data_IF_425567943198
#
_entry.id   IF_425567943198
#
_cell.length_a   1.000
_cell.length_b   1.000
_cell.length_c   1.000
_cell.angle_alpha   90.00
_cell.angle_beta   90.00
_cell.angle_gamma   90.00
#
_symmetry.space_group_name_H-M   'P 1'
#
loop_
_entity.id
_entity.type
_entity.pdbx_description
1 polymer ?
#
# COMPACT_ATOMS: atom_id res chain seq x y z
N UNK A 1 -16.44 -23.33 -24.28
CA UNK A 1 -16.03 -24.23 -23.16
C UNK A 1 -14.85 -24.61 -22.40
N UNK A 2 -13.28 -24.83 -23.46
CA UNK A 2 -12.63 -25.28 -23.63
C UNK A 2 -12.02 -23.57 -22.89
N UNK A 3 -12.08 -22.42 -23.80
CA UNK A 3 -11.45 -21.44 -23.21
C UNK A 3 -11.41 -20.83 -22.29
N UNK A 4 -12.91 -21.17 -21.08
CA UNK A 4 -13.29 -20.35 -19.92
C UNK A 4 -12.83 -21.50 -18.83
N UNK A 5 -12.24 -22.55 -19.15
CA UNK A 5 -11.57 -23.49 -18.34
C UNK A 5 -10.11 -23.52 -18.37
N UNK A 6 -9.60 -22.99 -19.60
CA UNK A 6 -7.81 -22.43 -19.70
C UNK A 6 -7.87 -21.25 -18.82
N UNK A 7 -8.66 -19.88 -19.36
CA UNK A 7 -8.59 -18.74 -18.07
C UNK A 7 -8.25 -19.22 -16.84
N UNK A 8 -9.95 -19.73 -16.02
CA UNK A 8 -9.68 -20.12 -14.91
C UNK A 8 -8.54 -20.80 -14.46
N UNK A 9 -7.66 -22.00 -14.82
CA UNK A 9 -6.31 -22.69 -14.76
C UNK A 9 -5.14 -21.82 -15.04
N UNK A 10 -5.02 -21.09 -15.75
CA UNK A 10 -4.13 -19.93 -16.05
C UNK A 10 -4.61 -18.87 -14.67
N UNK A 11 -5.51 -18.36 -14.49
CA UNK A 11 -5.37 -17.31 -13.45
C UNK A 11 -5.41 -18.09 -11.94
N UNK A 12 -5.56 -19.81 -11.56
CA UNK A 12 -5.80 -20.17 -10.65
C UNK A 12 -3.92 -20.10 -10.55
N UNK A 13 -3.44 -20.99 -11.35
CA UNK A 13 -1.70 -21.06 -11.43
C UNK A 13 -1.42 -19.67 -11.22
N UNK A 14 -1.58 -18.41 -11.59
CA UNK A 14 -0.76 -17.09 -11.26
C UNK A 14 -1.10 -16.88 -9.66
N UNK A 15 -2.77 -16.72 -9.33
CA UNK A 15 -2.75 -16.63 -7.72
C UNK A 15 -1.74 -17.90 -6.89
N UNK A 16 -1.76 -18.50 -7.65
CA UNK A 16 -0.84 -19.58 -6.65
C UNK A 16 1.04 -18.92 -6.68
N UNK A 17 1.10 -18.79 -7.75
CA UNK A 17 2.61 -18.17 -7.65
C UNK A 17 2.33 -17.10 -7.09
N UNK A 18 1.97 -15.97 -7.06
CA UNK A 18 1.35 -14.92 -6.67
C UNK A 18 1.83 -15.03 -5.16
N UNK A 19 0.90 -15.78 -4.16
CA UNK A 19 0.56 -15.77 -3.11
C UNK A 19 2.18 -16.55 -2.42
N UNK A 20 2.45 -17.73 -3.01
CA UNK A 20 3.75 -17.97 -2.89
C UNK A 20 4.94 -17.66 -2.74
N UNK A 21 5.27 -16.24 -3.43
CA UNK A 21 5.72 -15.64 -3.81
C UNK A 21 5.94 -14.23 -2.68
N UNK A 22 4.44 -13.88 -2.87
CA UNK A 22 4.52 -12.69 -1.48
C UNK A 22 4.91 -13.77 0.22
N UNK A 23 4.58 -15.38 0.14
CA UNK A 23 4.81 -15.52 1.72
C UNK A 23 6.37 -15.87 1.45
N UNK A 24 7.22 -16.44 0.63
CA UNK A 24 8.44 -16.10 0.92
C UNK A 24 9.32 -15.41 0.33
N UNK A 25 9.63 -14.95 -0.70
CA UNK A 25 10.35 -13.46 -0.83
C UNK A 25 9.60 -12.08 -0.22
N UNK A 26 8.40 -11.69 0.06
CA UNK A 26 7.60 -10.67 0.62
C UNK A 26 6.82 -10.14 -0.36
N UNK A 27 6.83 -10.15 -1.72
CA UNK A 27 6.55 -9.23 -2.84
C UNK A 27 6.28 -10.87 -4.01
N UNK A 28 5.15 -9.71 -5.12
CA UNK A 28 5.63 -9.98 -6.44
C UNK A 28 5.30 -9.42 -7.26
N UNK A 29 5.34 -9.85 -8.88
CA UNK A 29 4.89 -8.88 -9.97
C UNK A 29 3.70 -9.62 -10.54
N UNK A 30 2.63 -8.73 -10.77
CA UNK A 30 1.65 -8.98 -11.45
C UNK A 30 1.26 -8.07 -12.45
N UNK A 31 1.81 -8.33 -13.73
CA UNK A 31 1.52 -7.67 -15.15
C UNK A 31 -0.18 -8.17 -15.73
N UNK A 32 -0.21 -7.07 -16.74
CA UNK A 32 -1.38 -7.13 -17.85
C UNK A 32 -2.45 -6.70 -16.94
N UNK A 33 -2.40 -5.73 -16.13
CA UNK A 33 -3.66 -4.92 -14.97
C UNK A 33 -4.31 -3.98 -16.20
N UNK A 34 -3.37 -3.44 -16.86
CA UNK A 34 -3.52 -2.03 -17.30
C UNK A 34 -3.37 -2.67 -18.99
N UNK A 35 -3.74 -1.73 -19.91
CA UNK A 35 -3.30 -1.91 -21.18
C UNK A 35 -2.51 -0.74 -21.45
N UNK A 36 -1.27 -0.98 -22.41
CA UNK A 36 -0.78 0.57 -22.60
C UNK A 36 -1.53 1.56 -23.54
N UNK A 37 -2.63 1.19 -23.53
CA UNK A 37 -3.98 2.73 -24.46
C UNK A 37 -3.62 3.60 -22.46
N UNK A 38 -4.14 2.07 -22.32
CA UNK A 38 -4.77 2.87 -20.71
C UNK A 38 -4.16 3.48 -19.72
N UNK A 39 -2.51 2.75 -20.29
CA UNK A 39 -1.65 3.23 -19.12
C UNK A 39 -1.07 5.03 -19.68
N UNK A 40 -0.70 5.07 -20.99
CA UNK A 40 -0.93 6.40 -22.05
C UNK A 40 -1.85 7.65 -21.88
N UNK A 41 -3.34 6.78 -21.50
CA UNK A 41 -4.53 7.96 -21.55
C UNK A 41 -4.28 8.69 -20.47
N UNK A 42 -3.99 7.62 -18.85
CA UNK A 42 -3.60 8.21 -17.70
C UNK A 42 -2.71 8.85 -16.94
N UNK A 43 -1.40 8.25 -17.67
CA UNK A 43 -0.01 9.94 -18.33
C UNK A 43 -0.91 10.73 -18.66
N UNK A 44 -1.16 10.95 -19.55
CA UNK A 44 -2.01 12.00 -20.54
C UNK A 44 -2.62 13.03 -19.58
N UNK A 45 -3.38 12.05 -18.37
CA UNK A 45 -4.50 12.58 -17.96
C UNK A 45 -3.50 13.35 -16.21
N UNK A 46 -2.48 12.95 -16.08
CA UNK A 46 -1.66 13.13 -14.88
C UNK A 46 -0.86 14.03 -15.20
N UNK A 47 -0.42 14.26 -16.49
CA UNK A 47 0.59 15.61 -17.35
C UNK A 47 -0.50 16.73 -17.44
N UNK A 48 -1.50 16.24 -17.40
CA UNK A 48 -2.64 17.76 -17.86
C UNK A 48 -2.61 18.16 -16.51
N UNK A 49 -2.75 17.37 -15.80
CA UNK A 49 -3.50 18.19 -14.35
C UNK A 49 -1.92 18.34 -13.31
N UNK A 50 -0.94 17.58 -14.05
CA UNK A 50 0.49 18.68 -13.24
C UNK A 50 0.64 20.21 -14.47
N UNK A 51 0.22 19.82 -15.32
CA UNK A 51 0.53 21.24 -15.67
C UNK A 51 -0.19 22.45 -15.50
N UNK A 52 -1.17 22.47 -15.38
CA UNK A 52 -1.84 23.36 -14.32
C UNK A 52 -0.85 24.48 -13.01
N UNK A 53 -0.08 23.59 -12.75
CA UNK A 53 0.64 23.96 -11.50
C UNK A 53 2.44 24.68 -12.48
N UNK A 54 1.64 25.03 -13.89
CA UNK A 54 3.01 25.35 -14.45
C UNK A 54 4.51 25.33 -13.79
N UNK A 55 5.36 26.22 -13.70
CA UNK A 55 6.76 25.90 -12.91
C UNK A 55 6.85 25.79 -11.09
N UNK A 56 5.52 25.85 -10.42
CA UNK A 56 5.50 25.87 -9.16
C UNK A 56 4.88 24.64 -8.72
N UNK A 57 5.39 23.44 -9.14
CA UNK A 57 4.97 21.94 -8.78
C UNK A 57 4.82 21.61 -7.34
N UNK A 58 3.49 20.81 -7.23
CA UNK A 58 3.62 20.58 -5.68
C UNK A 58 5.34 19.77 -5.00
N UNK A 59 5.01 20.44 -3.68
CA UNK A 59 6.00 19.43 -3.19
C UNK A 59 5.62 17.82 -2.79
N UNK A 60 6.44 16.87 -3.41
CA UNK A 60 7.05 15.82 -3.43
C UNK A 60 8.22 14.81 -2.15
N UNK A 61 7.73 14.58 -1.19
CA UNK A 61 8.65 13.60 -0.74
C UNK A 61 8.64 12.48 -1.67
N UNK A 62 9.74 12.21 -1.68
CA UNK A 62 10.00 10.47 -2.35
C UNK A 62 9.44 10.61 -3.55
N UNK A 63 9.03 11.52 -4.51
CA UNK A 63 8.42 11.33 -6.00
C UNK A 63 6.52 11.08 -5.21
N UNK A 64 6.10 11.58 -3.74
CA UNK A 64 4.76 11.00 -3.71
C UNK A 64 3.53 11.94 -3.43
N UNK A 65 2.98 12.25 -3.88
CA UNK A 65 1.62 13.53 -3.75
C UNK A 65 0.06 12.80 -3.16
N UNK A 66 0.39 13.67 -1.99
CA UNK A 66 -0.93 13.19 -1.34
C UNK A 66 -1.86 14.34 -1.74
N UNK A 67 -1.19 15.74 -1.99
CA UNK A 67 -2.13 17.05 -1.97
C UNK A 67 -2.91 17.38 -3.02
N UNK A 68 -3.75 17.95 -3.40
CA UNK A 68 -4.09 18.58 -4.71
C UNK A 68 -5.39 17.81 -4.87
N UNK A 69 -5.95 17.10 -4.22
CA UNK A 69 -7.09 15.84 -4.83
C UNK A 69 -6.53 14.91 -5.63
N UNK A 70 -5.27 14.60 -6.09
CA UNK A 70 -4.88 13.55 -7.12
C UNK A 70 -5.26 11.87 -6.52
N UNK A 71 -4.92 11.84 -5.18
CA UNK A 71 -5.76 10.33 -4.58
C UNK A 71 -7.32 10.08 -5.14
N UNK A 72 -7.98 11.05 -5.71
CA UNK A 72 -9.64 11.10 -6.39
C UNK A 72 -9.40 11.46 -7.40
N UNK A 73 -8.04 11.58 -8.36
CA UNK A 73 -8.52 11.93 -9.88
C UNK A 73 -9.42 10.76 -10.51
N UNK A 74 -9.36 10.77 -11.52
CA UNK A 74 -10.45 9.78 -12.55
C UNK A 74 -9.26 8.84 -12.74
N UNK A 75 -7.97 8.92 -13.22
CA UNK A 75 -7.02 7.82 -14.03
C UNK A 75 -6.89 7.31 -12.19
N UNK A 76 -6.71 7.96 -11.09
CA UNK A 76 -6.53 7.23 -9.71
C UNK A 76 -7.61 6.70 -9.39
N UNK A 77 -8.82 6.55 -9.71
CA UNK A 77 -9.86 5.49 -9.14
C UNK A 77 -10.35 4.69 -10.33
N UNK A 78 -9.80 4.52 -11.74
CA UNK A 78 -9.73 3.40 -12.63
C UNK A 78 -8.50 2.79 -12.33
N UNK A 79 -7.62 3.02 -11.69
CA UNK A 79 -6.16 2.33 -11.81
C UNK A 79 -6.80 1.43 -10.04
N UNK A 80 -7.08 1.76 -9.20
CA UNK A 80 -7.58 0.71 -8.18
C UNK A 80 -8.88 -0.15 -8.79
N UNK A 81 -9.97 0.04 -9.62
CA UNK A 81 -10.99 -0.43 -9.81
C UNK A 81 -10.20 -1.71 -10.51
N UNK A 82 -9.32 -1.48 -11.59
CA UNK A 82 -8.33 -2.32 -12.29
C UNK A 82 -7.69 -3.08 -11.81
N UNK A 83 -6.95 -3.14 -10.19
CA UNK A 83 -6.56 -3.31 -9.20
C UNK A 83 -7.29 -4.54 -8.66
N UNK A 84 -8.70 -3.96 -8.54
CA UNK A 84 -9.48 -4.92 -7.02
C UNK A 84 -9.24 -6.24 -7.61
N UNK A 85 -9.48 -6.92 -9.07
CA UNK A 85 -9.34 -8.55 -8.78
C UNK A 85 -8.32 -9.02 -8.28
N UNK A 86 -7.01 -8.22 -8.51
CA UNK A 86 -6.03 -8.90 -7.88
C UNK A 86 -6.01 -9.17 -6.42
N UNK A 87 -6.27 -8.13 -5.81
CA UNK A 87 -6.57 -8.53 -4.18
C UNK A 87 -7.94 -8.97 -3.91
N UNK A 88 -9.15 -9.45 -4.85
CA UNK A 88 -9.74 -10.12 -4.55
C UNK A 88 -9.80 -11.59 -4.50
N UNK A 89 -8.57 -12.00 -5.62
CA UNK A 89 -8.45 -13.10 -5.20
C UNK A 89 -7.01 -13.67 -4.14
N UNK A 90 -6.06 -12.50 -3.68
CA UNK A 90 -5.26 -12.89 -2.98
C UNK A 90 -6.11 -13.28 -1.66
N UNK A 91 -7.18 -12.53 -1.31
CA UNK A 91 -7.54 -12.44 -0.58
C UNK A 91 -9.17 -13.20 0.11
N UNK A 92 -9.38 -14.00 -1.24
CA UNK A 92 -10.45 -14.50 -1.39
C UNK A 92 -11.82 -14.21 -1.28
N UNK A 93 -12.21 -12.70 -1.92
CA UNK A 93 -13.08 -12.23 -1.49
C UNK A 93 -13.20 -11.11 -2.31
N UNK A 94 -14.38 -10.42 -2.63
CA UNK A 94 -14.58 -9.49 -3.31
C UNK A 94 -15.19 -8.48 -2.69
N UNK A 95 -15.38 -8.34 -1.45
CA UNK A 95 -15.91 -7.09 -0.20
C UNK A 95 -14.78 -7.28 0.71
N UNK A 96 -14.11 -6.16 -0.29
CA UNK A 96 -12.54 -5.55 -0.07
C UNK A 96 -12.95 -3.58 0.37
N UNK A 97 -12.53 -3.12 1.27
CA UNK A 97 -12.05 -1.80 1.40
C UNK A 97 -10.38 -1.37 0.61
N UNK A 98 -10.57 -0.17 -0.04
CA UNK A 98 -9.44 0.28 -0.77
C UNK A 98 -9.05 1.70 -0.36
N UNK A 99 -7.40 1.53 0.17
CA UNK A 99 -7.08 2.71 0.41
C UNK A 99 -7.09 3.69 -0.68
N UNK A 100 -7.14 5.29 -0.14
CA UNK A 100 -7.22 6.17 -0.87
C UNK A 100 -5.77 7.00 -1.08
N UNK A 101 -4.59 6.46 -1.16
CA UNK A 101 -3.69 6.25 -1.61
C UNK A 101 -3.36 7.49 -2.41
N UNK A 102 -1.69 8.25 -2.28
CA UNK A 102 -1.31 9.39 -2.97
C UNK A 102 -0.74 8.31 -4.37
N UNK A 103 -0.27 9.48 -5.52
CA UNK A 103 0.17 9.45 -6.62
C UNK A 103 2.07 9.70 -6.89
N UNK A 104 2.74 8.27 -6.73
CA UNK A 104 4.11 9.15 -7.34
C UNK A 104 4.14 9.40 -8.36
N UNK A 105 4.60 10.84 -8.85
CA UNK A 105 4.71 11.49 -10.12
C UNK A 105 6.41 12.54 -10.29
N UNK A 106 7.05 12.09 -11.00
CA UNK A 106 8.36 12.53 -11.38
C UNK A 106 8.73 12.58 -12.58
N UNK A 107 9.12 13.94 -12.74
CA UNK A 107 9.66 14.45 -14.11
C UNK A 107 11.29 13.45 -13.82
N UNK A 108 12.09 13.49 -15.66
CA UNK A 108 12.92 12.93 -15.54
C UNK A 108 14.21 13.71 -14.90
N UNK A 109 15.13 13.72 -14.27
CA UNK A 109 16.23 14.22 -13.43
C UNK A 109 17.15 15.02 -14.80
N UNK A 110 16.94 14.98 -15.61
CA UNK A 110 17.72 15.16 -16.86
C UNK A 110 17.15 16.90 -17.49
N UNK A 111 15.98 16.93 -16.95
CA UNK A 111 15.25 18.17 -16.81
C UNK A 111 15.68 19.36 -15.63
N UNK A 112 16.28 18.94 -14.97
CA UNK A 112 17.45 19.85 -13.94
C UNK A 112 16.43 20.08 -12.30
N UNK A 113 15.04 19.56 -12.42
CA UNK A 113 14.40 19.43 -11.34
C UNK A 113 14.32 18.36 -10.21
N UNK A 114 14.78 17.38 -10.81
CA UNK A 114 15.02 15.97 -9.76
C UNK A 114 16.14 15.51 -9.62
N UNK A 115 16.40 14.96 -8.51
CA UNK A 115 17.46 14.86 -8.47
C UNK A 115 18.31 13.03 -8.66
N UNK A 116 19.05 12.46 -9.16
CA UNK A 116 19.30 11.55 -9.60
C UNK A 116 19.67 10.70 -8.03
N UNK A 117 19.37 9.48 -8.33
CA UNK A 117 20.06 8.77 -6.93
C UNK A 117 21.44 8.73 -6.51
N UNK A 118 21.54 8.90 -5.76
CA UNK A 118 23.35 8.54 -4.54
C UNK A 118 23.29 7.54 -4.43
N UNK A 119 23.89 6.68 -4.42
CA UNK A 119 24.51 5.10 -3.87
C UNK A 119 24.53 5.27 -2.97
N UNK A 120 24.66 6.37 -2.03
CA UNK A 120 24.69 5.84 -0.59
C UNK A 120 22.95 6.02 0.17
N UNK A 121 22.43 6.85 -0.58
CA UNK A 121 21.27 7.15 0.16
C UNK A 121 20.18 5.59 -0.36
N UNK A 122 20.00 5.39 1.17
CA UNK A 122 18.96 4.20 1.44
C UNK A 122 17.98 4.91 2.64
N UNK A 123 16.20 4.91 1.95
CA UNK A 123 15.56 4.56 3.02
C UNK A 123 14.62 3.80 3.48
N UNK A 124 15.42 2.67 3.25
CA UNK A 124 14.21 1.19 3.09
C UNK A 124 14.01 1.30 4.23
N UNK A 125 12.74 1.30 3.97
CA UNK A 125 11.71 0.97 5.75
C UNK A 125 10.24 -0.03 5.59
N UNK A 126 9.74 -0.36 6.84
CA UNK A 126 8.67 -1.44 6.32
C UNK A 126 7.84 -0.85 7.28
N UNK A 127 6.37 -0.73 6.66
CA UNK A 127 5.28 0.18 7.20
C UNK A 127 4.59 -0.46 8.05
N UNK A 128 4.48 -1.72 8.41
CA UNK A 128 4.51 -2.70 9.46
C UNK A 128 4.73 -2.23 10.24
N UNK A 129 4.34 -1.62 11.41
CA UNK A 129 5.36 -1.53 12.82
C UNK A 129 5.30 -2.62 13.73
N UNK A 130 6.39 -2.46 14.86
CA UNK A 130 6.48 -4.03 15.64
C UNK A 130 5.62 -4.38 16.18
N UNK A 131 4.21 -3.23 16.58
CA UNK A 131 2.93 -3.68 17.40
C UNK A 131 1.87 -4.28 16.70
N UNK A 132 2.14 -4.41 15.54
CA UNK A 132 1.03 -5.48 14.28
C UNK A 132 1.82 -6.29 14.18
N UNK A 133 0.74 -7.57 14.82
CA UNK A 133 1.40 -9.28 14.59
C UNK A 133 0.83 -10.05 12.91
N UNK A 134 2.00 -10.20 12.61
CA UNK A 134 1.17 -11.13 11.27
C UNK A 134 0.88 -10.27 9.96
N UNK A 135 0.26 -11.31 9.00
CA UNK A 135 -0.02 -10.17 7.78
C UNK A 135 -1.25 -9.09 8.33
N UNK A 136 -1.27 -7.76 8.04
CA UNK A 136 -2.11 -6.82 7.53
C UNK A 136 -2.47 -6.00 6.82
N UNK A 137 -2.14 -6.31 5.87
CA UNK A 137 -1.71 -5.60 4.27
C UNK A 137 -0.72 -6.18 3.38
N UNK A 138 -1.66 -6.41 2.02
CA UNK A 138 -0.45 -6.74 0.49
C UNK A 138 -0.70 -5.19 0.43
N UNK A 139 0.24 -4.65 -0.24
CA UNK A 139 0.17 -3.13 -0.50
C UNK A 139 0.62 -3.38 -2.46
N UNK A 140 -0.15 -2.26 -3.16
CA UNK A 140 0.27 -2.71 -4.52
C UNK A 140 0.95 -0.99 -4.81
N UNK A 141 1.97 -1.11 -5.81
CA UNK A 141 2.57 0.03 -6.64
C UNK A 141 1.98 -0.47 -8.32
N UNK A 142 1.17 0.60 -8.54
CA UNK A 142 0.72 0.12 -10.36
C UNK A 142 1.56 1.31 -11.36
N UNK A 143 2.71 0.95 -11.80
CA UNK A 143 3.51 1.73 -12.49
C UNK A 143 2.82 1.46 -14.49
N UNK A 144 2.02 2.95 -14.51
CA UNK A 144 2.11 3.19 -15.73
C UNK A 144 2.87 3.64 -17.05
N UNK A 145 3.93 3.93 -16.60
CA UNK A 145 5.08 3.95 -17.60
C UNK A 145 5.95 3.12 -16.98
N UNK A 146 6.69 2.54 -18.41
CA UNK A 146 8.00 1.30 -18.60
C UNK A 146 9.15 1.79 -17.26
N UNK A 147 9.93 1.07 -16.74
CA UNK A 147 11.71 1.22 -16.06
C UNK A 147 11.91 0.19 -16.09
N UNK A 148 13.32 0.25 -16.20
CA UNK A 148 14.45 -0.12 -16.26
C UNK A 148 15.06 -0.28 -15.02
N UNK A 149 16.01 -0.71 -14.82
CA UNK A 149 16.92 -0.42 -13.68
C UNK A 149 17.36 0.34 -13.43
N UNK A 150 17.72 1.21 -14.44
CA UNK A 150 18.43 2.48 -14.09
C UNK A 150 17.25 3.76 -14.04
N UNK A 151 16.08 2.97 -14.74
CA UNK A 151 15.02 4.07 -13.70
C UNK A 151 14.53 4.31 -12.66
N UNK A 152 12.99 5.11 -12.68
CA UNK A 152 12.40 5.07 -11.18
C UNK A 152 12.33 3.70 -10.32
N UNK A 153 12.91 3.04 -10.01
CA UNK A 153 12.43 1.83 -9.39
C UNK A 153 12.27 1.39 -7.86
N UNK A 154 10.93 0.44 -7.93
CA UNK A 154 10.68 -0.12 -6.55
C UNK A 154 12.15 -1.12 -6.32
N UNK A 155 12.35 -0.93 -5.23
CA UNK A 155 13.01 -1.73 -4.37
C UNK A 155 13.34 -1.85 -3.41
N UNK A 156 13.40 -3.79 -2.73
CA UNK A 156 13.02 -4.61 -2.24
C UNK A 156 14.76 -4.82 -1.37
N UNK A 157 14.55 -5.37 -0.14
CA UNK A 157 15.36 -6.83 0.39
C UNK A 157 14.37 -7.70 0.68
N UNK A 158 14.81 -8.64 -0.76
CA UNK A 158 13.52 -9.69 -0.77
C UNK A 158 14.40 -10.58 0.54
N UNK A 159 13.18 -11.40 1.01
CA UNK A 159 13.20 -12.57 1.94
C UNK A 159 13.10 -11.57 3.33
N UNK A 160 13.53 -10.51 3.30
CA UNK A 160 12.95 -9.60 4.53
C UNK A 160 12.05 -10.06 5.18
N UNK A 161 10.10 -10.27 4.89
CA UNK A 161 9.66 -10.41 5.47
C UNK A 161 9.54 -12.17 6.67
N UNK A 162 10.66 -12.75 6.57
CA UNK A 162 10.62 -14.00 6.99
C UNK A 162 11.58 -13.48 8.63
N UNK A 163 12.03 -12.42 8.71
CA UNK A 163 12.55 -12.04 9.93
C UNK A 163 11.89 -10.85 10.84
N UNK A 164 10.76 -10.17 10.04
CA UNK A 164 10.20 -8.91 10.70
C UNK A 164 9.50 -9.31 12.27
N UNK A 165 9.15 -10.47 12.42
CA UNK A 165 8.62 -10.63 13.87
C UNK A 165 9.82 -11.31 14.78
N UNK A 166 10.07 -12.35 14.34
CA UNK A 166 11.16 -13.55 15.45
C UNK A 166 12.45 -12.99 15.51
N UNK A 167 12.91 -12.61 14.90
CA UNK A 167 14.39 -12.38 14.82
C UNK A 167 14.18 -10.82 14.77
N UNK A 168 14.13 -10.02 13.78
CA UNK A 168 14.58 -8.27 13.71
C UNK A 168 13.79 -7.86 15.08
N UNK A 169 12.73 -7.95 15.77
CA UNK A 169 12.56 -6.72 16.50
C UNK A 169 12.82 -7.16 18.03
N UNK A 170 13.04 -8.34 17.67
CA UNK A 170 13.61 -9.02 18.67
C UNK A 170 15.14 -8.64 19.31
N UNK A 171 16.01 -8.95 18.24
CA UNK A 171 17.36 -8.34 18.30
C UNK A 171 17.54 -6.79 18.00
N UNK A 172 16.94 -6.23 17.40
CA UNK A 172 16.97 -4.60 18.13
C UNK A 172 15.54 -4.05 18.59
N UNK A 173 15.94 -4.36 19.89
CA UNK A 173 15.10 -4.08 21.27
C UNK A 173 14.97 -2.12 21.64
N UNK A 174 15.46 -1.25 20.87
CA UNK A 174 15.57 -0.45 21.62
C UNK A 174 14.31 0.46 20.60
N UNK A 175 13.50 -0.51 19.58
CA UNK A 175 12.70 -0.03 19.19
C UNK A 175 11.09 0.25 19.63
N UNK A 176 11.06 -0.41 21.30
CA UNK A 176 10.07 -0.28 22.02
C UNK A 176 9.46 1.18 22.32
N UNK A 177 10.51 2.15 22.17
CA UNK A 177 10.02 3.48 22.22
C UNK A 177 9.40 4.31 21.03
N UNK A 178 9.31 3.21 19.75
CA UNK A 178 8.60 3.89 19.03
C UNK A 178 7.05 2.31 18.60
N UNK A 179 7.05 1.97 19.46
CA UNK A 179 6.08 0.76 19.48
C UNK A 179 4.28 1.63 19.43
N UNK A 180 3.70 1.34 18.69
CA UNK A 180 2.53 2.35 18.12
C UNK A 180 2.81 2.64 16.85
N UNK A 181 3.72 3.32 16.05
CA UNK A 181 4.21 3.80 15.08
C UNK A 181 4.11 2.42 13.34
N UNK A 182 2.93 3.01 12.95
CA UNK A 182 3.57 2.32 11.62
C UNK A 182 4.67 3.06 10.61
N UNK A 183 5.30 2.78 9.47
CA UNK A 183 6.21 3.19 9.03
C UNK A 183 7.44 3.36 10.44
N UNK A 184 8.65 2.57 9.47
CA UNK A 184 10.01 2.38 10.34
C UNK A 184 11.45 1.95 8.87
N UNK A 185 11.97 3.44 9.08
CA UNK A 185 13.19 3.42 8.18
C UNK A 185 14.41 2.78 9.19
N UNK A 186 15.00 1.97 8.16
CA UNK A 186 16.29 0.97 8.88
C UNK A 186 17.54 1.86 8.62
N UNK A 187 18.33 1.46 9.54
CA UNK A 187 19.58 1.74 9.95
C UNK A 187 20.32 1.04 9.02
N UNK A 188 21.78 1.69 8.74
CA UNK A 188 22.64 0.82 8.23
C UNK A 188 23.47 -0.46 8.65
N UNK A 189 23.10 -0.53 10.17
CA UNK A 189 23.34 -1.63 10.71
C UNK A 189 22.41 -2.94 10.63
N UNK A 190 21.37 -2.04 10.33
CA UNK A 190 20.17 -3.05 10.45
C UNK A 190 19.89 -3.98 9.01
N UNK A 191 19.99 -2.77 8.08
CA UNK A 191 19.90 -3.35 6.81
C UNK A 191 21.49 -4.12 6.58
N UNK A 192 22.90 -3.99 7.07
CA UNK A 192 23.78 -4.96 7.31
C UNK A 192 23.61 -6.26 7.40
N UNK A 193 22.54 -6.07 9.07
CA UNK A 193 21.84 -7.13 9.40
C UNK A 193 21.10 -8.20 8.19
N UNK A 194 20.36 -7.58 8.03
CA UNK A 194 19.40 -8.32 7.15
C UNK A 194 19.95 -9.17 5.90
N UNK A 195 21.23 -8.52 5.35
CA UNK A 195 22.06 -8.52 4.18
C UNK A 195 23.33 -10.09 5.08
N UNK A 196 23.38 -10.55 5.85
CA UNK A 196 24.04 -11.40 6.95
C UNK A 196 23.21 -12.01 6.85
N UNK A 197 21.85 -12.36 6.96
CA UNK A 197 20.54 -13.39 7.18
C UNK A 197 20.29 -13.99 5.30
N UNK A 198 21.05 -13.26 4.45
CA UNK A 198 21.08 -13.64 2.75
C UNK A 198 19.74 -12.97 1.89
N UNK A 199 18.97 -11.93 2.83
CA UNK A 199 18.15 -11.23 2.14
C UNK A 199 19.17 -10.36 0.89
N UNK A 200 18.35 -10.43 0.10
CA UNK A 200 18.75 -9.58 -1.56
C UNK A 200 18.31 -7.85 -1.96
N UNK A 201 19.15 -6.88 -1.72
CA UNK A 201 18.57 -6.13 -2.22
C UNK A 201 18.14 -6.06 -3.59
N UNK A 202 17.03 -6.42 -3.97
CA UNK A 202 16.38 -6.52 -5.59
C UNK A 202 15.58 -5.54 -6.41
N UNK A 203 16.14 -4.52 -7.27
CA UNK A 203 15.64 -3.33 -7.98
C UNK A 203 14.70 -4.07 -8.96
N UNK A 204 13.60 -3.41 -9.01
CA UNK A 204 12.40 -4.10 -10.17
C UNK A 204 12.65 -3.30 -11.63
N UNK A 205 12.64 -3.74 -12.55
CA UNK A 205 11.84 -3.53 -14.10
C UNK A 205 10.74 -3.72 -14.29
N UNK A 206 9.84 -2.87 -14.65
CA UNK A 206 8.82 -2.74 -15.34
C UNK A 206 8.18 -2.39 -16.67
N UNK A 207 7.68 -3.57 -17.54
CA UNK A 207 7.22 -2.39 -18.46
C UNK A 207 5.73 -2.12 -18.64
N UNK A 208 4.95 -2.32 -17.54
CA UNK A 208 3.85 -1.84 -17.06
C UNK A 208 2.89 -2.86 -16.00
N UNK A 209 2.61 -2.45 -14.72
CA UNK A 209 1.92 -3.55 -13.87
C UNK A 209 2.20 -3.23 -12.52
N UNK A 210 1.69 -4.11 -12.00
CA UNK A 210 1.91 -3.91 -10.41
C UNK A 210 2.72 -4.78 -9.46
N UNK A 211 3.57 -3.71 -8.53
CA UNK A 211 4.35 -4.92 -7.63
C UNK A 211 3.19 -5.03 -6.26
N UNK A 212 3.04 -6.15 -6.05
CA UNK A 212 2.42 -6.64 -4.85
C UNK A 212 3.42 -6.99 -3.63
N UNK A 213 3.14 -6.05 -2.21
CA UNK A 213 4.28 -6.78 -1.20
C UNK A 213 3.47 -7.25 -0.18
N UNK A 214 3.89 -7.62 0.55
CA UNK A 214 3.28 -7.79 1.94
C UNK A 214 4.16 -6.43 2.78
N UNK A 215 3.05 -5.46 3.97
CA UNK A 215 3.39 -5.10 4.23
C UNK A 215 4.27 -4.63 5.74
N UNK A 216 5.46 -5.90 6.06
CA UNK A 216 6.57 -6.12 6.77
C UNK A 216 7.59 -6.11 5.87
N UNK A 217 7.76 -6.32 4.47
CA UNK A 217 8.68 -6.06 3.63
C UNK A 217 9.13 -5.27 3.11
N UNK A 218 10.83 -4.99 3.54
CA UNK A 218 11.37 -3.68 3.57
C UNK A 218 11.86 -3.81 2.05
N UNK A 219 11.59 -2.60 2.12
CA UNK A 219 10.91 -1.81 0.64
C UNK A 219 11.73 0.04 0.55
N UNK A 220 11.76 0.32 -0.57
CA UNK A 220 11.93 2.05 -0.57
C UNK A 220 11.92 2.26 -2.25
N UNK A 221 11.46 3.66 -2.78
CA UNK A 221 11.70 3.77 -4.53
C UNK A 221 13.34 4.21 -4.36
N UNK A 222 13.69 3.90 -6.05
CA UNK A 222 15.25 4.71 -5.73
C UNK A 222 14.77 5.64 -6.79
N UNK A 223 15.78 6.80 -7.06
CA UNK A 223 15.76 7.98 -8.48
C UNK A 223 16.41 6.94 -9.07
N UNK A 224 16.53 7.52 -10.50
CA UNK A 224 17.08 7.18 -11.80
C UNK A 224 18.62 6.85 -11.70
N UNK A 225 19.45 6.37 -11.87
CA UNK A 225 20.90 6.31 -12.26
C UNK A 225 21.48 7.48 -12.94
N UNK A 226 22.68 8.41 -12.89
CA UNK A 226 23.33 9.53 -13.60
C UNK A 226 23.55 8.52 -15.47
N UNK A 227 22.88 9.21 -16.36
CA UNK A 227 23.29 8.41 -17.84
C UNK A 227 22.46 7.27 -17.92
N UNK A 228 21.24 6.97 -17.55
CA UNK A 228 20.53 6.09 -18.05
C UNK A 228 20.24 6.28 -19.86
N UNK A 229 19.71 5.05 -20.19
CA UNK A 229 19.16 5.15 -21.54
C UNK A 229 18.09 5.93 -22.08
N UNK A 230 17.19 5.34 -21.49
CA UNK A 230 15.68 6.20 -21.39
C UNK A 230 15.39 7.57 -20.53
N UNK A 231 16.08 8.35 -21.22
CA UNK A 231 16.54 9.51 -19.83
C UNK A 231 15.15 10.52 -20.30
N UNK A 232 14.24 10.28 -21.04
CA UNK A 232 13.06 10.90 -21.18
C UNK A 232 11.82 10.41 -20.30
N UNK A 233 11.80 8.78 -19.39
CA UNK A 233 11.04 8.75 -18.77
C UNK A 233 10.60 9.08 -17.48
N UNK A 234 9.24 9.24 -17.42
CA UNK A 234 8.97 9.65 -16.09
C UNK A 234 8.68 9.04 -14.91
N UNK A 235 8.32 8.99 -13.85
CA UNK A 235 7.53 7.90 -12.25
C UNK A 235 5.87 8.90 -12.63
N UNK A 236 5.24 7.69 -13.10
CA UNK A 236 3.85 7.70 -12.65
C UNK A 236 3.42 6.50 -12.16
N UNK A 237 3.53 6.06 -10.94
CA UNK A 237 2.43 5.00 -10.29
C UNK A 237 1.70 5.14 -9.03
N UNK A 238 0.53 4.64 -9.34
CA UNK A 238 -0.54 4.71 -8.21
C UNK A 238 -0.34 3.77 -7.22
N UNK A 239 -0.34 4.42 -5.77
CA UNK A 239 -0.49 3.48 -4.82
C UNK A 239 -1.77 2.74 -4.35
N UNK A 240 -1.74 1.63 -4.11
CA UNK A 240 -3.05 0.83 -3.63
C UNK A 240 -2.95 0.31 -3.13
N UNK A 241 -3.85 -0.37 -1.94
CA UNK A 241 -3.68 -0.91 -0.72
C UNK A 241 -5.41 -1.57 -1.12
N UNK A 242 -5.80 -2.41 -0.75
CA UNK A 242 -7.30 -3.35 -0.94
C UNK A 242 -7.12 -4.14 0.26
N UNK A 243 -7.85 -4.45 1.69
CA UNK A 243 -8.15 -5.66 2.56
C UNK A 243 -9.51 -6.08 2.77
N UNK A 244 -9.99 -6.81 3.14
CA UNK A 244 -11.42 -7.36 3.41
C UNK A 244 -12.35 -6.62 4.21
N UNK A 245 -13.16 -6.11 3.63
CA UNK A 245 -13.98 -5.00 4.65
C UNK A 245 -14.32 -5.68 5.89
N UNK A 246 -14.56 -6.55 6.13
CA UNK A 246 -14.74 -7.56 7.67
C UNK A 246 -13.75 -7.01 8.95
N UNK A 247 -12.31 -6.53 8.37
CA UNK A 247 -11.57 -5.97 9.35
C UNK A 247 -11.57 -4.66 9.63
N UNK A 248 -12.39 -3.83 9.12
CA UNK A 248 -12.60 -2.08 9.60
C UNK A 248 -13.60 -1.86 10.46
N UNK A 249 -13.40 -0.98 11.20
CA UNK A 249 -13.99 -0.67 12.57
C UNK A 249 -14.91 0.21 12.02
N UNK A 250 -16.25 0.63 12.86
CA UNK A 250 -16.77 2.17 12.36
C UNK A 250 -16.63 3.45 12.32
N UNK A 251 -15.54 3.40 12.90
CA UNK A 251 -14.68 4.71 13.15
C UNK A 251 -13.74 4.52 11.58
N UNK A 252 -13.25 3.80 11.65
CA UNK A 252 -12.05 3.69 9.97
C UNK A 252 -12.95 4.09 8.94
N UNK A 253 -14.54 3.60 8.83
CA UNK A 253 -15.32 3.91 8.04
C UNK A 253 -15.66 5.32 8.04
N UNK A 254 -15.80 5.84 8.96
CA UNK A 254 -16.22 7.61 8.87
C UNK A 254 -15.28 8.11 8.70
N UNK A 255 -14.01 8.05 9.21
CA UNK A 255 -13.01 8.62 8.38
C UNK A 255 -12.24 8.38 6.98
N UNK A 256 -12.88 7.03 6.38
CA UNK A 256 -12.90 6.47 4.91
C UNK A 256 -13.95 7.55 4.02
N UNK A 257 -15.03 7.80 5.14
CA UNK A 257 -16.03 8.62 4.19
C UNK A 257 -15.86 10.39 4.30
N UNK A 258 -15.28 10.58 5.24
CA UNK A 258 -14.18 11.92 5.56
C UNK A 258 -13.55 12.41 4.09
N UNK A 259 -12.72 11.32 4.09
CA UNK A 259 -11.77 11.48 2.78
C UNK A 259 -12.12 11.08 1.44
N UNK A 260 -13.41 10.58 1.39
CA UNK A 260 -14.23 10.20 0.26
C UNK A 260 -15.15 11.72 -0.24
N UNK A 261 -15.72 12.60 1.08
CA UNK A 261 -16.31 13.83 0.81
C UNK A 261 -15.38 14.69 0.48
N UNK A 262 -14.68 15.02 1.18
CA UNK A 262 -13.62 16.16 0.67
C UNK A 262 -12.54 16.21 0.02
N UNK A 263 -12.35 14.73 -0.66
CA UNK A 263 -11.38 13.91 -1.62
C UNK A 263 -9.58 14.71 -1.00
N UNK A 264 -9.60 13.77 0.17
CA UNK A 264 -8.45 13.99 0.82
C UNK A 264 -7.85 12.57 0.54
N UNK A 265 -6.33 12.55 0.97
CA UNK A 265 -5.89 11.20 0.51
C UNK A 265 -5.71 10.72 1.51
N UNK A 266 -5.73 9.25 1.69
CA UNK A 266 -5.25 7.96 3.31
C UNK A 266 -3.83 7.59 3.42
N UNK A 267 -3.51 7.15 3.70
CA UNK A 267 -2.24 6.44 4.35
C UNK A 267 -2.76 5.14 3.69
N UNK A 268 -2.01 4.38 3.77
CA UNK A 268 -1.94 2.63 3.00
C UNK A 268 -3.08 1.75 3.21
N UNK A 269 -3.07 2.21 4.66
CA UNK A 269 -3.93 1.67 5.60
C UNK A 269 -5.39 1.78 5.17
N UNK A 270 -6.20 0.59 4.38
CA UNK A 270 -7.59 0.77 4.47
C UNK A 270 -8.31 0.20 5.19
N UNK A 271 -7.92 -0.09 6.00
CA UNK A 271 -8.71 -0.80 7.41
C UNK A 271 -7.66 -0.69 8.42
N UNK A 272 -7.91 -0.83 10.13
CA UNK A 272 -6.96 -1.15 11.09
C UNK A 272 -6.94 0.10 11.68
N UNK A 273 -6.79 1.28 11.05
CA UNK A 273 -6.48 2.52 11.59
C UNK A 273 -6.09 3.35 10.28
N UNK A 274 -6.74 3.54 9.40
CA UNK A 274 -7.48 4.30 8.88
C UNK A 274 -6.72 6.60 9.27
N UNK A 275 -5.72 6.76 8.22
CA UNK A 275 -5.38 7.80 8.75
C UNK A 275 -5.52 8.87 7.35
N UNK A 276 -5.40 10.00 7.66
CA UNK A 276 -6.27 11.11 6.64
C UNK A 276 -4.74 11.50 6.55
N UNK A 277 -3.93 12.53 5.64
CA UNK A 277 -3.20 13.04 4.47
C UNK A 277 -4.02 14.35 5.04
N UNK A 278 -3.29 15.54 5.64
CA UNK A 278 -3.42 16.87 5.38
C UNK A 278 -3.88 16.97 4.36
N UNK A 279 -5.17 18.29 4.15
CA UNK A 279 -5.88 18.77 3.31
C UNK A 279 -5.25 19.51 2.54
N UNK A 280 -5.16 19.88 1.39
CA UNK A 280 -4.38 20.87 0.57
C UNK A 280 -4.69 22.06 0.50
N UNK A 281 -5.91 22.53 1.82
CA UNK A 281 -5.70 23.90 2.48
C UNK A 281 -4.98 24.03 3.71
N UNK A 282 -4.75 22.80 4.40
CA UNK A 282 -4.00 22.96 5.68
C UNK A 282 -2.69 23.16 5.39
N UNK A 283 -2.07 22.69 4.76
CA UNK A 283 -0.59 22.98 4.32
C UNK A 283 0.30 24.18 3.71
N UNK A 284 -1.26 24.60 3.04
CA UNK A 284 -0.37 26.11 2.13
C UNK A 284 -1.33 27.21 2.71
N UNK A 285 -0.23 27.70 4.22
CA UNK A 285 -0.73 28.38 5.23
C UNK A 285 0.05 30.06 4.16
N UNK A 286 0.36 29.83 2.98
CA UNK A 286 0.90 30.73 1.62
C UNK A 286 -0.49 30.60 0.61
N UNK A 287 -0.86 31.94 0.72
CA UNK A 287 -1.43 32.17 -0.99
C UNK A 287 -1.12 31.76 -2.37
N UNK A 288 0.28 30.76 -2.56
CA UNK A 288 0.73 30.46 -3.65
C UNK A 288 -0.21 29.78 -4.71
N UNK A 289 -1.28 29.15 -3.99
CA UNK A 289 -1.91 28.22 -5.17
C UNK A 289 -3.25 28.43 -5.40
N UNK A 290 -3.45 29.88 -4.31
CA UNK A 290 -5.03 30.23 -4.99
C UNK A 290 -5.15 29.98 -6.15
N UNK A 291 -4.50 30.48 -7.38
CA UNK A 291 -4.90 30.78 -8.60
C UNK A 291 -5.15 29.12 -9.43
N UNK A 292 -5.00 28.22 -8.47
CA UNK A 292 -5.31 26.83 -8.75
C UNK A 292 -6.46 26.53 -8.62
N UNK A 293 -7.15 26.12 -10.03
CA UNK A 293 -8.91 26.02 -9.75
C UNK A 293 -9.19 24.71 -8.78
N UNK A 294 -8.30 23.28 -8.61
CA UNK A 294 -8.55 22.32 -7.51
C UNK A 294 -9.94 21.57 -8.36
N UNK A 295 -9.66 20.29 -8.20
CA UNK A 295 -10.96 19.66 -8.58
C UNK A 295 -12.05 19.58 -7.65
N UNK A 296 -12.86 20.09 -7.96
CA UNK A 296 -14.79 20.71 -7.00
C UNK A 296 -14.89 19.24 -6.75
N UNK A 297 -15.26 18.26 -7.63
CA UNK A 297 -15.94 17.24 -7.47
C UNK A 297 -15.87 15.85 -7.75
N UNK A 298 -16.07 14.75 -6.94
CA UNK A 298 -15.77 12.89 -7.38
C UNK A 298 -15.75 13.06 -8.67
N UNK A 299 -15.32 12.49 -10.10
CA UNK A 299 -15.50 12.17 -11.03
C UNK A 299 -16.36 10.78 -11.36
N UNK A 300 -17.65 11.04 -12.38
CA UNK A 300 -17.74 10.25 -12.78
C UNK A 300 -17.86 8.62 -12.25
N UNK A 301 -16.63 8.06 -12.14
CA UNK A 301 -16.34 6.30 -11.88
C UNK A 301 -15.98 6.50 -10.59
N UNK A 302 -16.33 7.55 -9.82
CA UNK A 302 -15.71 7.60 -8.56
C UNK A 302 -17.37 7.34 -7.96
N UNK A 303 -18.31 7.82 -8.62
CA UNK A 303 -19.27 8.00 -7.90
C UNK A 303 -20.37 6.43 -8.25
N UNK A 304 -19.16 5.64 -9.00
CA UNK A 304 -20.14 4.20 -9.32
C UNK A 304 -20.20 3.29 -7.59
N UNK A 305 -20.75 2.33 -8.20
CA UNK A 305 -21.63 0.74 -7.10
C UNK A 305 -19.88 0.36 -6.45
N UNK A 306 -19.54 0.27 -7.51
CA UNK A 306 -18.00 -0.40 -6.35
C UNK A 306 -16.95 0.08 -6.20
N UNK A 307 -16.80 1.50 -6.54
CA UNK A 307 -15.88 2.70 -5.53
C UNK A 307 -16.93 2.85 -4.30
N UNK A 308 -18.08 3.15 -4.32
CA UNK A 308 -18.86 4.08 -3.01
C UNK A 308 -18.40 2.63 -2.26
N UNK A 309 -18.58 0.98 -2.43
CA UNK A 309 -18.52 -0.11 -1.95
C UNK A 309 -16.55 -0.42 -1.61
N UNK A 310 -15.96 0.53 -2.37
CA UNK A 310 -14.59 -0.08 -2.10
C UNK A 310 -14.07 1.21 -0.59
N UNK A 311 -14.74 2.45 -0.83
CA UNK A 311 -14.90 3.42 0.23
C UNK A 311 -15.66 3.35 1.72
N UNK A 312 -15.97 1.58 1.16
CA UNK A 312 -17.02 1.50 2.49
C UNK A 312 -18.04 2.77 2.36
N UNK A 313 -18.94 3.33 1.80
CA UNK A 313 -20.23 4.30 1.65
C UNK A 313 -21.71 3.17 1.05
N UNK A 314 -21.08 2.07 0.24
CA UNK A 314 -22.10 1.16 0.13
C UNK A 314 -21.56 -0.03 0.88
N UNK A 315 -22.48 -0.36 1.73
CA UNK A 315 -22.87 -1.80 2.48
C UNK A 315 -22.13 -2.83 1.59
N UNK A 316 -21.58 -4.25 1.53
CA UNK A 316 -21.69 -5.12 0.92
C UNK A 316 -22.55 -5.64 1.67
N UNK A 317 -23.26 -7.15 1.03
CA UNK A 317 -24.48 -7.09 0.93
C UNK A 317 -23.92 -8.20 2.24
N UNK A 318 -24.33 -8.77 3.75
CA UNK A 318 -23.66 -9.62 4.60
C UNK A 318 -23.92 -11.05 3.49
N UNK A 319 -22.94 -11.67 3.46
CA UNK A 319 -22.25 -12.75 2.95
C UNK A 319 -23.24 -13.74 4.11
N UNK A 320 -24.23 -15.45 3.78
CA UNK A 320 -23.78 -15.65 4.70
C UNK A 320 -23.35 -16.74 4.96
N UNK A 321 -22.23 -16.65 4.41
CA UNK A 321 -21.35 -17.92 4.01
C UNK A 321 -19.84 -17.03 3.92
N UNK A 322 -19.43 -16.39 4.47
CA UNK A 322 -18.31 -15.81 4.58
C UNK A 322 -17.27 -16.37 5.95
N UNK A 323 -17.17 -17.27 5.49
CA UNK A 323 -16.04 -18.31 7.11
C UNK A 323 -14.59 -17.81 6.15
N UNK A 324 -14.13 -17.01 7.47
CA UNK A 324 -13.29 -16.05 7.81
C UNK A 324 -11.90 -17.11 7.79
N UNK A 325 -10.81 -17.24 6.83
CA UNK A 325 -9.59 -18.14 7.07
C UNK A 325 -8.92 -16.82 7.67
N UNK A 326 -8.70 -17.25 9.07
CA UNK A 326 -7.07 -16.30 9.50
C UNK A 326 -6.22 -17.28 9.22
N UNK A 327 -4.61 -17.17 9.07
CA UNK A 327 -3.71 -17.71 9.72
C UNK A 327 -2.77 -17.47 11.13
N UNK A 328 -3.25 -18.94 11.18
CA UNK A 328 -2.76 -18.82 12.99
C UNK A 328 -1.44 -18.68 12.95
N UNK A 329 -0.69 -19.26 14.17
CA UNK A 329 0.57 -18.46 14.53
C UNK A 329 1.83 -19.76 13.95
N UNK A 330 1.10 -20.37 13.57
CA UNK A 330 1.75 -21.98 12.82
C UNK A 330 1.74 -21.45 11.32
N UNK A 331 1.51 -21.25 10.56
CA UNK A 331 0.93 -21.07 8.99
C UNK A 331 -0.15 -22.12 8.35
N UNK A 332 -0.86 -22.43 9.53
CA UNK A 332 -2.04 -23.57 9.12
C UNK A 332 -3.39 -22.60 9.29
N UNK A 333 -4.28 -23.33 8.00
CA UNK A 333 -5.64 -22.58 7.31
C UNK A 333 -6.75 -23.00 9.04
N UNK A 334 -6.85 -21.98 9.83
CA UNK A 334 -8.02 -22.37 10.81
C UNK A 334 -9.15 -21.81 10.43
N UNK A 335 -10.47 -22.40 10.65
CA UNK A 335 -11.64 -21.52 10.62
C UNK A 335 -12.06 -20.53 12.44
N UNK A 336 -12.18 -19.41 12.31
CA UNK A 336 -12.55 -18.96 13.38
C UNK A 336 -14.00 -18.43 13.31
N UNK A 337 -15.10 -19.54 14.11
CA UNK A 337 -16.37 -19.16 14.46
C UNK A 337 -16.32 -17.72 15.66
N UNK A 338 -17.44 -17.00 14.99
CA UNK A 338 -17.42 -15.50 15.48
C UNK A 338 -18.41 -15.93 17.06
N UNK A 339 -17.46 -16.07 18.46
CA UNK A 339 -18.42 -16.09 19.57
C UNK A 339 -18.92 -14.34 19.58
N UNK A 340 -20.06 -14.13 19.84
CA UNK A 340 -20.20 -12.56 20.30
C UNK A 340 -20.44 -13.10 21.41
N UNK A 341 -20.60 -12.01 22.80
CA UNK A 341 -20.97 -11.59 24.04
C UNK A 341 -19.73 -11.22 24.46
N UNK A 342 -20.45 -9.94 24.93
CA UNK A 342 -19.61 -8.59 26.39
C UNK A 342 -19.19 -9.85 27.73
N UNK A 343 -18.41 -9.32 28.05
CA UNK A 343 -17.89 -9.92 29.52
C UNK A 343 -17.95 -8.53 30.40
N UNK A 344 -18.18 -7.84 31.08
CA UNK A 344 -18.00 -6.98 31.85
C UNK A 344 -16.17 -7.52 32.69
N UNK A 345 -15.18 -6.62 33.27
CA UNK A 345 -14.77 -6.54 33.97
C UNK A 345 -14.96 -6.51 35.45
N UNK A 346 -14.76 -7.79 36.05
CA UNK A 346 -15.13 -7.18 37.34
C UNK A 346 -14.27 -7.99 38.36
N UNK A 347 -13.66 -7.14 39.01
CA UNK A 347 -12.35 -6.71 40.20
C UNK A 347 -12.73 -8.12 40.66
N UNK A 348 -11.47 -9.02 41.40
CA UNK A 348 -11.84 -9.61 42.71
C UNK A 348 -9.82 -9.43 43.15
N UNK A 349 -10.54 -8.82 44.42
CA UNK A 349 -9.09 -9.09 45.67
C UNK A 349 -8.74 -10.19 45.93
N UNK A 350 -7.26 -10.05 45.98
CA UNK A 350 -5.92 -11.00 46.47
C UNK A 350 -6.05 -10.45 47.87
N UNK A 351 -6.89 -11.66 48.98
CA UNK A 351 -6.20 -11.62 50.18
C UNK A 351 -6.43 -13.03 50.70
N UNK A 352 -5.30 -13.31 50.62
CA UNK A 352 -4.47 -14.84 52.53
C UNK A 352 -5.32 -16.09 52.06
N UNK A 353 -4.03 -16.77 52.16
CA UNK A 353 -4.24 -17.79 53.25
C UNK A 353 -2.61 -18.52 53.03
N UNK A 354 -1.45 -18.27 53.51
CA UNK A 354 -1.16 -19.11 54.90
C UNK A 354 -0.58 -20.40 54.34
N UNK A 355 0.74 -20.95 54.27
CA UNK A 355 0.99 -22.16 54.36
C UNK A 355 1.90 -22.18 55.31
N UNK A 356 1.61 -23.00 56.20
CA UNK A 356 2.54 -23.53 57.32
C UNK A 356 2.63 -24.92 57.29
N UNK A 357 4.47 -25.41 57.14
CA UNK A 357 4.40 -26.36 58.27
C UNK A 357 6.19 -26.61 58.08
N UNK A 358 6.99 -26.77 59.01
CA UNK A 358 8.32 -27.10 59.76
C UNK A 358 9.33 -25.75 59.24
#
# INVERSE_FOLDING_TARGET
MEDKNVNLIRMRRNLQRVVSELESKGYSIVTDILTPEECNQYITQYKEWLSRFGDERPYREESLTHQFRVAHAEPTWNVRLRSKPVFASIWQTENLLSSMDGVAMEEPPELGRSSFCNSDYFWLHTDQGSWREGLHAYQGAVYLEETSETDFCFRVLENSVQFHKKNFMKTFPLRKKNAGEDFYILSKEEIDWFISKECQIKKFRFQRGMVLWDSRTIHDNIAPTRGRQNSDRWRFVVLVCMVPAIWTTSEDIELKKEAYDEMAATAHWPAQGVWLFQKTSERNKTNKFSHLEMIQEQPGIAKSKDVLRLVGIEKYAADENSEVISKDQSGTFCLIPMLGGRERHTKIDIKKTKVEDT
#
